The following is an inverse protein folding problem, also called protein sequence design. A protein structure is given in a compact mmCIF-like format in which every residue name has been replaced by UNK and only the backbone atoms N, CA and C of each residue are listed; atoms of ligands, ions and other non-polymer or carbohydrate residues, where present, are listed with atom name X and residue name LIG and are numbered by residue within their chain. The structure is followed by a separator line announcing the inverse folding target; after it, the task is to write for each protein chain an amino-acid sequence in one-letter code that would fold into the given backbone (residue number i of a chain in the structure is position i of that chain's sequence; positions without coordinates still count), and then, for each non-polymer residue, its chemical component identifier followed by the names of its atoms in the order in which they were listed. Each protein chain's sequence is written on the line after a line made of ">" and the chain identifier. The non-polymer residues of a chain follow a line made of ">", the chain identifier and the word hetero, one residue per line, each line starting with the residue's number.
data_IF_312895805872
#
_entry.id   IF_312895805872
#
_cell.length_a   1.000
_cell.length_b   1.000
_cell.length_c   1.000
_cell.angle_alpha   90.00
_cell.angle_beta   90.00
_cell.angle_gamma   90.00
#
_symmetry.space_group_name_H-M   'P 1'
#
loop_
_entity.id
_entity.type
_entity.pdbx_description
1 polymer ?
#
# COMPACT_ATOMS: atom_id res chain seq x y z
N UNK A 1 -4.18 1.57 17.40
CA UNK A 1 -5.59 0.89 18.03
C UNK A 1 -5.67 -0.28 17.72
N UNK A 2 -6.11 -1.72 18.97
CA UNK A 2 -6.18 -2.52 18.20
C UNK A 2 -6.97 -3.08 17.72
N UNK A 3 -7.48 -2.97 16.57
CA UNK A 3 -8.45 -3.31 15.99
C UNK A 3 -9.18 -4.82 15.91
N UNK A 4 -8.63 -5.73 15.73
CA UNK A 4 -8.86 -6.86 15.99
C UNK A 4 -9.92 -7.41 17.02
N UNK A 5 -10.06 -6.46 18.22
CA UNK A 5 -11.08 -6.87 19.36
C UNK A 5 -12.75 -6.11 18.65
N UNK A 6 -13.07 -5.85 17.61
CA UNK A 6 -13.91 -5.82 16.77
C UNK A 6 -14.38 -6.84 16.15
N UNK A 7 -13.69 -7.94 15.86
CA UNK A 7 -13.69 -9.57 15.47
C UNK A 7 -14.46 -10.26 16.42
N UNK A 8 -15.61 -10.34 16.01
CA UNK A 8 -16.28 -11.16 17.35
C UNK A 8 -16.57 -12.73 16.47
N UNK A 9 -16.59 -13.07 14.77
CA UNK A 9 -16.69 -13.97 14.30
C UNK A 9 -16.03 -14.01 13.20
N UNK A 10 -15.75 -14.84 12.27
CA UNK A 10 -15.13 -15.48 11.21
C UNK A 10 -16.61 -14.81 9.87
N UNK A 11 -17.48 -15.03 10.37
CA UNK A 11 -18.28 -14.96 9.50
C UNK A 11 -18.70 -13.52 9.25
N UNK A 12 -18.08 -12.39 9.51
CA UNK A 12 -18.40 -11.07 9.91
C UNK A 12 -17.65 -10.42 8.15
N UNK A 13 -19.14 -9.74 7.91
CA UNK A 13 -18.72 -8.99 6.49
C UNK A 13 -17.32 -8.07 6.51
N UNK A 14 -16.43 -8.61 5.38
CA UNK A 14 -14.97 -7.99 5.62
C UNK A 14 -15.71 -6.36 5.60
N UNK A 15 -16.45 -5.68 5.16
CA UNK A 15 -16.58 -3.97 4.65
C UNK A 15 -16.87 -3.77 6.43
N UNK A 16 -17.43 -4.43 7.44
CA UNK A 16 -17.66 -4.05 8.97
C UNK A 16 -15.77 -3.59 9.61
N UNK A 17 -15.38 -4.53 9.42
CA UNK A 17 -13.81 -4.57 9.70
C UNK A 17 -12.33 -3.61 8.65
N UNK A 18 -13.24 -3.68 7.15
CA UNK A 18 -12.19 -2.96 6.30
C UNK A 18 -11.87 -1.02 6.52
N UNK A 19 -10.64 -0.78 6.76
CA UNK A 19 -10.52 0.81 6.67
C UNK A 19 -10.84 1.65 5.44
N UNK A 20 -10.62 2.81 5.40
CA UNK A 20 -10.98 3.76 3.99
C UNK A 20 -9.59 3.07 3.08
N UNK A 21 -9.27 2.82 1.91
CA UNK A 21 -8.74 2.81 0.67
C UNK A 21 -7.47 3.44 1.59
N UNK A 22 -6.39 3.09 1.24
CA UNK A 22 -5.09 3.72 0.90
C UNK A 22 -5.19 4.83 -0.70
N UNK A 23 -4.13 5.41 -0.43
CA UNK A 23 -3.38 6.54 -1.25
C UNK A 23 -3.63 6.00 -2.65
N UNK A 24 -4.58 5.95 -3.70
CA UNK A 24 -4.66 5.76 -4.63
C UNK A 24 -3.43 6.53 -5.80
N UNK A 25 -2.76 6.36 -6.53
CA UNK A 25 -1.71 7.01 -7.47
C UNK A 25 -1.78 6.44 -9.40
N UNK A 26 -1.78 6.89 -10.41
CA UNK A 26 -1.21 6.76 -11.60
C UNK A 26 0.01 5.53 -11.27
N UNK A 27 0.10 4.63 -12.56
CA UNK A 27 1.09 3.84 -12.64
C UNK A 27 2.45 4.60 -13.02
N UNK A 28 2.19 5.67 -13.67
CA UNK A 28 2.98 6.93 -13.99
C UNK A 28 3.65 7.17 -12.96
N UNK A 29 2.70 7.61 -11.56
CA UNK A 29 3.56 8.12 -10.48
C UNK A 29 5.34 8.52 -10.63
N UNK A 30 5.83 9.22 -10.33
CA UNK A 30 7.28 9.09 -9.67
C UNK A 30 7.89 8.67 -8.58
N UNK A 31 8.97 7.99 -8.45
CA UNK A 31 9.26 7.28 -7.28
C UNK A 31 9.41 8.38 -6.04
N UNK A 32 9.57 9.19 -6.23
CA UNK A 32 9.30 10.36 -5.21
C UNK A 32 7.61 10.42 -4.58
N UNK A 33 6.66 10.41 -5.28
CA UNK A 33 5.97 10.78 -4.99
C UNK A 33 5.34 9.30 -3.85
N UNK A 34 5.85 8.13 -4.43
CA UNK A 34 5.57 6.96 -3.83
C UNK A 34 6.29 6.97 -2.08
N UNK A 35 7.12 7.30 -2.51
CA UNK A 35 8.30 7.68 -1.21
C UNK A 35 8.03 8.59 -0.10
N UNK A 36 7.50 9.65 -0.43
CA UNK A 36 6.88 10.53 0.71
C UNK A 36 5.22 10.07 0.86
N UNK A 37 4.11 9.76 0.45
CA UNK A 37 3.10 8.57 0.61
C UNK A 37 3.58 7.84 1.46
N UNK A 38 4.24 6.87 1.23
CA UNK A 38 5.15 5.52 2.16
C UNK A 38 5.53 6.67 3.51
N UNK A 39 5.81 7.24 3.55
CA UNK A 39 6.08 7.84 5.18
C UNK A 39 5.22 8.42 6.10
N UNK A 40 3.76 8.42 5.47
CA UNK A 40 2.64 8.65 6.30
C UNK A 40 1.67 7.39 6.10
N UNK A 41 1.39 6.64 4.65
CA UNK A 41 0.70 5.69 5.09
C UNK A 41 1.39 4.37 4.63
N UNK A 42 1.31 3.26 5.18
CA UNK A 42 1.57 2.04 4.86
C UNK A 42 2.27 1.16 3.42
N UNK A 43 0.86 1.57 2.53
CA UNK A 43 0.99 1.39 1.55
C UNK A 43 0.34 2.39 0.39
N UNK A 44 0.86 2.10 -0.64
CA UNK A 44 -0.20 3.07 -2.26
C UNK A 44 -0.81 2.13 -3.37
N UNK A 45 -1.78 2.58 -3.18
CA UNK A 45 -2.97 1.88 -4.60
C UNK A 45 -2.16 2.35 -6.14
N UNK A 46 -1.89 1.60 -6.53
CA UNK A 46 -1.97 2.11 -8.37
C UNK A 46 -2.51 1.79 -9.03
N UNK A 47 -3.12 2.63 -9.85
CA UNK A 47 -4.63 2.55 -10.86
C UNK A 47 -4.58 2.95 -12.46
N UNK A 48 -5.09 2.51 -13.22
CA UNK A 48 -5.43 2.71 -14.37
C UNK A 48 -6.81 2.42 -14.77
N UNK A 49 -7.25 3.59 -15.51
CA UNK A 49 -8.16 3.67 -16.32
C UNK A 49 -9.19 3.63 -15.19
N UNK A 50 -9.70 3.97 -13.44
CA UNK A 50 -10.49 3.33 -12.49
C UNK A 50 -10.43 2.08 -11.87
N UNK A 51 -9.33 1.30 -12.40
CA UNK A 51 -9.06 0.24 -11.76
C UNK A 51 -7.73 0.10 -11.38
N UNK A 52 -8.08 -0.88 -10.13
CA UNK A 52 -6.71 -1.15 -9.35
C UNK A 52 -5.86 -2.11 -9.86
N UNK A 53 -4.63 -1.82 -10.18
CA UNK A 53 -3.43 -2.52 -11.17
C UNK A 53 -2.40 -3.09 -10.19
N UNK A 54 -2.55 -2.52 -9.26
CA UNK A 54 -1.51 -2.86 -8.13
C UNK A 54 -1.35 -2.07 -6.63
N UNK A 55 0.17 -2.67 -5.80
CA UNK A 55 0.15 -1.98 -4.38
C UNK A 55 1.46 -1.75 -4.85
N UNK A 56 1.74 -0.87 -3.99
CA UNK A 56 3.30 -0.96 -2.92
C UNK A 56 3.41 -0.20 -1.89
N UNK A 57 4.22 -1.20 -1.54
CA UNK A 57 4.34 -1.01 0.41
C UNK A 57 5.82 -0.61 0.41
N UNK A 58 6.18 -0.15 1.88
CA UNK A 58 7.80 0.38 2.35
C UNK A 58 8.57 -0.98 2.25
N UNK A 59 8.27 -2.21 1.76
CA UNK A 59 9.41 -3.33 1.42
C UNK A 59 9.44 -3.11 0.57
N UNK A 60 8.85 -3.40 -0.80
CA UNK A 60 9.26 -2.80 -1.83
C UNK A 60 10.77 -2.15 -2.27
N UNK A 61 10.68 -0.29 -1.40
CA UNK A 61 11.36 0.67 -1.63
C UNK A 61 12.77 -0.04 -1.11
N UNK A 62 12.80 -1.03 0.34
CA UNK A 62 14.02 -1.66 0.30
C UNK A 62 14.91 -2.61 -0.43
N UNK A 63 13.91 -3.36 -1.27
CA UNK A 63 14.55 -4.29 -2.54
C UNK A 63 15.01 -3.01 -3.68
N UNK A 64 14.60 -2.19 -3.53
CA UNK A 64 15.20 -1.41 -4.79
C UNK A 64 16.36 -0.48 -4.08
N UNK A 65 16.61 -0.29 -3.22
CA UNK A 65 17.91 0.10 -2.58
C UNK A 65 18.92 -0.84 -2.28
N UNK A 66 18.71 -2.41 -1.93
CA UNK A 66 19.55 -3.52 -2.33
C UNK A 66 20.11 -3.92 -3.55
N UNK A 67 19.13 -3.36 -4.41
CA UNK A 67 19.49 -3.78 -6.09
C UNK A 67 20.46 -2.87 -6.50
N UNK A 68 20.17 -1.57 -6.39
CA UNK A 68 21.31 -1.27 -6.10
C UNK A 68 22.74 -0.97 -5.72
N UNK A 69 22.79 -1.56 -4.64
CA UNK A 69 24.29 -1.87 -4.11
C UNK A 69 24.58 -3.07 -4.76
N UNK A 70 24.22 -3.85 -5.46
CA UNK A 70 24.35 -5.52 -6.30
C UNK A 70 24.87 -5.27 -7.24
N UNK A 71 24.70 -4.01 -8.20
CA UNK A 71 24.89 -3.71 -9.47
C UNK A 71 26.24 -2.43 -9.06
N UNK A 72 27.04 -2.19 -8.24
CA UNK A 72 28.39 -2.01 -7.76
C UNK A 72 29.13 -2.67 -7.34
#
# INVERSE_FOLDING_TARGET
>A
TRKLERVKSTAMPVGEIMDEAFPMIPEEASLNIVRQLLQEYPAVLLQKDGRITGIVTKADLFKVLESKTKEL
#
